data_IF_148912377478
#
_entry.id   IF_148912377478
#
_cell.length_a   1.000
_cell.length_b   1.000
_cell.length_c   1.000
_cell.angle_alpha   90.00
_cell.angle_beta   90.00
_cell.angle_gamma   90.00
#
_symmetry.space_group_name_H-M   'P 1'
#
loop_
_entity.id
_entity.type
_entity.pdbx_description
1 polymer ?
#
# COMPACT_ATOMS: atom_id res chain seq x y z
N UNK A 1 5.35 -11.79 42.25
CA UNK A 1 5.87 -10.85 42.06
C UNK A 1 5.47 -10.02 40.73
N UNK A 2 4.34 -10.27 40.59
CA UNK A 2 4.38 -9.58 38.48
C UNK A 2 5.01 -8.44 38.99
N UNK A 3 5.59 -7.81 37.98
CA UNK A 3 5.81 -6.93 37.15
C UNK A 3 5.07 -6.71 35.69
N UNK A 4 4.08 -6.39 36.07
CA UNK A 4 3.39 -5.88 34.29
C UNK A 4 4.45 -5.14 33.89
N UNK A 5 4.37 -6.06 32.53
CA UNK A 5 5.02 -5.43 31.14
C UNK A 5 3.52 -4.15 30.85
N UNK A 6 3.12 -3.81 31.53
CA UNK A 6 1.66 -2.67 30.80
C UNK A 6 2.51 -1.54 31.05
N UNK A 7 3.64 -0.92 30.30
CA UNK A 7 4.00 -0.18 29.70
C UNK A 7 5.27 0.12 28.34
N UNK A 8 4.89 -0.93 27.61
CA UNK A 8 5.85 -0.30 26.40
C UNK A 8 4.54 -0.23 25.53
N UNK A 9 4.77 1.57 25.82
CA UNK A 9 4.21 2.23 24.84
C UNK A 9 5.18 2.73 23.28
N UNK A 10 4.56 3.28 22.21
CA UNK A 10 4.36 2.18 21.03
C UNK A 10 5.33 1.75 20.40
N UNK A 11 5.44 0.64 20.06
CA UNK A 11 6.07 0.08 18.68
C UNK A 11 5.57 1.04 17.37
N UNK A 12 6.22 1.73 17.16
CA UNK A 12 5.64 3.21 16.44
C UNK A 12 5.32 2.77 14.87
N UNK A 13 5.54 3.48 14.18
CA UNK A 13 5.54 3.49 12.23
C UNK A 13 6.62 3.30 11.81
N UNK A 14 6.97 2.24 11.17
CA UNK A 14 8.04 1.76 10.31
C UNK A 14 7.29 2.09 8.65
N UNK A 15 8.29 3.16 7.97
CA UNK A 15 8.54 3.83 6.69
C UNK A 15 9.24 2.65 6.08
N UNK A 16 9.04 1.97 4.86
CA UNK A 16 9.70 1.64 3.64
C UNK A 16 9.59 2.13 2.26
N UNK A 17 10.30 2.91 1.93
CA UNK A 17 10.07 3.93 0.61
C UNK A 17 10.94 2.65 -0.44
N UNK A 18 10.52 2.31 -2.00
CA UNK A 18 10.32 2.10 -2.81
C UNK A 18 11.04 2.94 -3.77
N UNK A 19 12.77 3.19 -4.04
CA UNK A 19 12.96 4.09 -4.87
C UNK A 19 12.99 4.04 -5.61
N UNK A 20 13.13 3.45 -6.61
CA UNK A 20 12.96 2.98 -8.50
C UNK A 20 11.33 3.13 -8.81
N UNK A 21 10.86 2.92 -7.75
CA UNK A 21 9.09 3.11 -7.90
C UNK A 21 8.27 4.61 -7.20
N UNK A 22 8.89 5.65 -6.55
CA UNK A 22 8.63 6.31 -5.83
C UNK A 22 8.92 7.39 -7.02
N UNK A 23 10.38 7.48 -6.95
CA UNK A 23 11.37 8.47 -7.75
C UNK A 23 11.46 8.67 -9.08
N UNK A 24 10.46 7.92 -9.78
CA UNK A 24 10.76 8.00 -10.98
C UNK A 24 10.17 9.50 -11.20
N UNK A 25 11.02 10.20 -12.60
CA UNK A 25 10.66 11.59 -12.83
C UNK A 25 8.96 11.45 -13.40
N UNK A 26 8.50 10.99 -13.75
CA UNK A 26 6.68 10.89 -14.43
C UNK A 26 6.04 11.52 -12.68
N UNK A 27 6.32 11.29 -11.69
CA UNK A 27 5.77 11.45 -10.71
C UNK A 27 5.75 12.74 -9.84
N UNK A 28 6.82 13.08 -9.99
CA UNK A 28 7.59 14.37 -8.92
C UNK A 28 6.99 14.31 -7.47
N UNK A 29 7.24 13.27 -6.57
CA UNK A 29 6.98 13.07 -5.21
C UNK A 29 8.15 13.66 -4.20
N UNK A 30 7.75 14.26 -3.64
CA UNK A 30 8.64 14.78 -2.51
C UNK A 30 8.55 13.46 -1.33
N UNK A 31 9.55 13.33 -0.99
CA UNK A 31 10.47 12.42 0.42
C UNK A 31 9.33 12.44 1.46
N UNK A 32 9.55 14.27 1.05
CA UNK A 32 9.17 14.53 2.59
C UNK A 32 7.72 14.22 2.83
N UNK A 33 6.93 14.17 1.89
CA UNK A 33 5.46 14.09 1.62
C UNK A 33 5.05 12.65 2.30
N UNK A 34 6.08 11.87 1.40
CA UNK A 34 6.08 10.25 2.17
C UNK A 34 6.27 10.04 3.81
N UNK A 35 7.22 11.19 4.17
CA UNK A 35 7.26 10.80 5.22
C UNK A 35 6.13 11.52 6.47
N UNK A 36 5.97 12.62 5.91
CA UNK A 36 4.40 13.54 6.69
C UNK A 36 3.43 12.04 6.32
N UNK A 37 3.18 11.99 5.77
CA UNK A 37 1.89 11.18 5.10
C UNK A 37 2.09 9.41 6.40
N UNK A 38 3.35 9.09 6.74
CA UNK A 38 3.53 8.32 7.71
C UNK A 38 3.50 8.58 9.16
N UNK A 39 4.20 9.86 9.34
CA UNK A 39 3.89 10.73 10.79
C UNK A 39 2.33 10.76 11.45
N UNK A 40 1.32 11.00 10.13
CA UNK A 40 0.28 10.89 10.75
C UNK A 40 -0.33 10.04 11.35
N UNK A 41 0.19 8.52 10.97
CA UNK A 41 -0.79 7.79 11.55
C UNK A 41 0.12 7.08 13.18
N UNK A 42 1.20 7.80 13.38
CA UNK A 42 2.29 7.58 14.47
C UNK A 42 3.72 8.46 14.78
N UNK A 43 4.70 8.16 15.95
CA UNK A 43 6.16 8.45 15.46
C UNK A 43 6.77 7.28 15.00
N UNK A 44 7.41 7.79 13.96
CA UNK A 44 8.46 7.18 12.87
C UNK A 44 9.35 6.60 13.99
N UNK A 45 9.91 4.93 13.80
CA UNK A 45 10.67 4.49 14.64
C UNK A 45 11.53 4.11 13.38
N UNK A 46 11.38 3.46 12.21
CA UNK A 46 12.17 3.38 11.34
C UNK A 46 11.57 4.22 10.10
N UNK A 47 12.59 4.69 9.63
CA UNK A 47 12.88 5.83 7.92
C UNK A 47 13.80 4.89 7.13
N UNK A 48 12.90 3.90 6.03
CA UNK A 48 13.88 3.49 5.03
C UNK A 48 14.27 3.95 3.29
N UNK A 49 14.95 4.01 2.91
CA UNK A 49 14.67 4.26 1.73
C UNK A 49 15.79 3.28 0.85
N UNK A 50 15.17 2.48 -0.23
CA UNK A 50 15.43 1.36 -0.60
C UNK A 50 16.03 1.97 -2.42
N UNK A 51 17.24 1.75 -2.92
CA UNK A 51 18.00 2.63 -3.88
C UNK A 51 18.72 0.99 -4.53
N UNK A 52 18.49 1.16 -5.54
CA UNK A 52 19.71 0.20 -6.31
C UNK A 52 21.28 0.56 -6.37
N UNK A 53 21.76 -0.28 -7.43
CA UNK A 53 23.75 0.31 -7.07
C UNK A 53 23.61 1.38 -7.88
N UNK A 54 22.51 1.96 -8.80
CA UNK A 54 22.98 2.93 -10.01
C UNK A 54 22.68 4.30 -9.07
N UNK A 55 22.32 4.25 -8.12
CA UNK A 55 21.82 5.42 -7.65
C UNK A 55 22.77 6.71 -7.11
N UNK A 56 22.40 7.82 -7.88
CA UNK A 56 23.04 8.53 -7.67
C UNK A 56 24.22 9.46 -6.41
N UNK A 57 25.14 10.09 -6.14
CA UNK A 57 25.40 10.46 -4.95
C UNK A 57 24.14 11.43 -4.35
N UNK A 58 23.84 12.37 -5.45
CA UNK A 58 23.62 13.77 -5.24
C UNK A 58 21.73 12.89 -4.52
N UNK A 59 21.31 11.89 -5.37
CA UNK A 59 20.12 11.33 -4.77
C UNK A 59 20.08 11.01 -3.21
N UNK A 60 21.25 10.31 -2.82
CA UNK A 60 21.89 9.58 -1.48
C UNK A 60 21.88 10.57 -0.54
N UNK A 61 22.33 11.37 -0.90
CA UNK A 61 22.66 13.04 -0.48
C UNK A 61 21.46 13.64 0.34
N UNK A 62 20.41 13.49 -0.36
CA UNK A 62 18.74 14.33 -0.33
C UNK A 62 17.85 13.62 0.12
N UNK A 63 18.31 11.87 0.66
CA UNK A 63 17.53 11.05 1.17
C UNK A 63 17.86 11.39 2.49
N UNK A 64 19.37 11.25 2.83
CA UNK A 64 19.81 11.50 3.93
C UNK A 64 19.41 12.48 4.85
N UNK A 65 19.28 14.42 4.10
CA UNK A 65 19.26 14.95 4.58
C UNK A 65 17.61 15.28 5.16
N UNK A 66 17.19 14.44 4.59
CA UNK A 66 15.75 14.05 4.84
C UNK A 66 15.02 13.31 5.94
N UNK A 67 16.00 12.84 6.50
CA UNK A 67 16.44 11.67 7.84
C UNK A 67 16.10 10.26 7.26
N UNK A 68 16.44 10.08 6.46
CA UNK A 68 15.92 8.74 5.80
C UNK A 68 17.61 7.69 5.50
N UNK A 69 17.29 6.31 6.43
CA UNK A 69 18.12 5.52 6.05
C UNK A 69 18.48 5.10 5.52
N UNK A 70 19.41 5.32 4.06
CA UNK A 70 19.28 4.82 2.84
C UNK A 70 20.34 3.25 2.61
N UNK A 71 19.43 1.84 2.02
CA UNK A 71 19.76 1.04 1.61
C UNK A 71 20.09 0.59 0.42
N UNK A 72 21.63 0.54 -0.23
CA UNK A 72 21.55 0.04 -1.20
C UNK A 72 21.98 -1.52 -1.48
N UNK A 73 21.74 -1.46 -2.56
CA UNK A 73 21.59 -3.53 -3.01
C UNK A 73 22.39 -3.37 -4.37
N UNK A 74 22.36 -4.17 -4.85
CA UNK A 74 22.89 -4.34 -6.29
C UNK A 74 21.78 -6.04 -6.45
N UNK A 75 21.07 -6.57 -5.80
CA UNK A 75 19.48 -7.38 -6.19
C UNK A 75 18.55 -6.35 -6.55
N UNK A 76 17.63 -6.99 -6.07
CA UNK A 76 16.23 -6.76 -6.70
C UNK A 76 16.06 -5.91 -4.76
N UNK A 77 15.45 -4.52 -5.52
CA UNK A 77 15.14 -3.51 -4.48
C UNK A 77 14.03 -3.84 -3.90
N UNK A 78 12.94 -4.58 -4.16
CA UNK A 78 11.56 -4.79 -3.92
C UNK A 78 11.73 -6.01 -3.14
N UNK A 79 12.64 -7.14 -3.32
CA UNK A 79 13.02 -8.43 -2.34
C UNK A 79 13.78 -7.97 -1.40
N UNK A 80 14.84 -7.13 -1.09
CA UNK A 80 15.37 -7.08 -0.33
C UNK A 80 14.33 -5.81 0.87
N UNK A 81 13.71 -4.82 0.47
CA UNK A 81 12.46 -3.99 0.89
C UNK A 81 11.47 -5.03 1.77
N UNK A 82 11.01 -6.14 0.97
CA UNK A 82 9.87 -7.13 1.66
C UNK A 82 10.88 -8.10 2.56
N UNK A 83 12.01 -8.62 2.26
CA UNK A 83 12.90 -9.59 3.52
C UNK A 83 12.82 -8.38 4.65
N UNK A 84 13.36 -7.28 4.66
CA UNK A 84 13.58 -6.17 5.44
C UNK A 84 11.87 -5.81 6.86
N UNK A 85 11.50 -5.65 5.69
CA UNK A 85 9.69 -5.65 6.52
C UNK A 85 9.29 -6.28 6.81
N UNK A 86 9.37 -7.92 6.74
CA UNK A 86 9.10 -8.79 6.92
C UNK A 86 9.71 -9.21 8.23
N UNK A 87 11.09 -9.18 8.23
CA UNK A 87 11.06 -9.27 9.48
C UNK A 87 11.11 -8.05 10.68
N UNK A 88 11.42 -6.82 10.46
CA UNK A 88 10.13 -6.08 10.97
C UNK A 88 9.45 -6.55 11.74
N UNK A 89 8.58 -6.51 10.92
CA UNK A 89 6.83 -7.66 10.89
C UNK A 89 7.03 -8.58 12.14
N UNK A 90 7.90 -9.84 11.90
CA UNK A 90 8.24 -10.74 12.99
C UNK A 90 8.56 -10.35 14.26
N UNK A 91 9.54 -9.68 14.30
CA UNK A 91 10.26 -8.90 15.48
C UNK A 91 9.45 -8.41 16.22
N UNK A 92 8.11 -7.79 15.60
CA UNK A 92 7.32 -7.13 16.83
C UNK A 92 7.85 -5.54 17.09
N UNK A 93 8.69 -5.09 15.71
CA UNK A 93 9.30 -3.73 15.94
C UNK A 93 8.87 -2.34 15.46
N UNK A 94 7.55 -2.32 14.86
CA UNK A 94 6.69 -1.80 14.60
C UNK A 94 4.98 -2.08 15.31
N UNK A 95 4.15 -1.26 15.51
CA UNK A 95 2.58 -1.47 15.42
C UNK A 95 1.96 -0.72 13.83
N UNK A 96 2.18 0.36 13.28
CA UNK A 96 2.54 0.31 11.76
C UNK A 96 3.30 0.24 10.95
N UNK A 97 3.04 -0.57 9.86
CA UNK A 97 3.91 -0.93 8.03
C UNK A 97 3.48 -0.09 7.64
N UNK A 98 4.64 1.12 7.41
CA UNK A 98 4.03 2.23 5.96
C UNK A 98 5.04 2.13 4.70
N UNK A 99 3.95 0.89 3.70
CA UNK A 99 5.59 0.78 2.37
C UNK A 99 4.83 2.07 1.49
N UNK A 100 5.91 2.54 1.31
CA UNK A 100 5.81 3.63 0.02
C UNK A 100 6.26 3.37 -1.64
N UNK A 101 5.38 2.47 -2.03
CA UNK A 101 5.33 2.30 -3.45
C UNK A 101 4.17 1.99 -3.72
N UNK A 102 3.91 1.37 -5.39
CA UNK A 102 2.97 1.18 -6.41
C UNK A 102 3.37 -0.29 -6.75
N UNK A 103 4.21 -1.18 -6.37
CA UNK A 103 4.01 -2.52 -6.61
C UNK A 103 2.96 -3.29 -6.10
N UNK A 104 2.61 -4.30 -7.03
CA UNK A 104 1.30 -5.37 -5.76
C UNK A 104 2.30 -5.90 -5.68
N UNK A 105 3.86 -6.61 -6.40
CA UNK A 105 4.41 -7.72 -5.23
C UNK A 105 4.69 -7.58 -3.56
N UNK A 106 4.58 -6.25 -3.12
CA UNK A 106 4.11 -5.96 -1.75
C UNK A 106 3.59 -6.64 -1.08
N UNK A 107 2.10 -7.11 -1.51
CA UNK A 107 1.16 -7.55 -1.17
C UNK A 107 1.31 -8.85 -0.21
N UNK A 108 2.62 -9.94 -0.26
CA UNK A 108 2.15 -10.39 0.62
C UNK A 108 3.16 -10.30 1.86
N UNK A 109 4.14 -9.21 1.90
CA UNK A 109 4.70 -8.63 2.84
C UNK A 109 3.27 -7.87 3.40
N UNK A 110 2.55 -7.25 3.57
CA UNK A 110 1.43 -6.72 3.81
C UNK A 110 0.61 -7.87 4.56
N UNK A 111 0.03 -9.17 3.61
CA UNK A 111 -0.55 -9.97 3.86
C UNK A 111 0.13 -10.35 5.46
N UNK A 112 1.27 -11.01 5.26
CA UNK A 112 2.25 -11.32 6.83
C UNK A 112 2.23 -10.74 8.03
N UNK A 113 2.24 -9.25 7.74
CA UNK A 113 2.42 -8.24 8.45
C UNK A 113 0.44 -7.92 9.04
N UNK A 114 -0.32 -7.76 8.66
CA UNK A 114 -1.51 -8.03 9.00
C UNK A 114 -1.75 -9.62 9.86
N UNK A 115 -1.06 -10.60 9.22
CA UNK A 115 -1.32 -12.03 10.11
C UNK A 115 -0.51 -11.83 11.62
N UNK A 116 0.17 -11.23 11.92
CA UNK A 116 1.17 -10.68 12.98
C UNK A 116 -0.16 -9.57 13.66
N UNK A 117 -1.56 -8.77 13.29
CA UNK A 117 -1.70 -7.83 14.06
C UNK A 117 -1.00 -6.65 13.93
N UNK A 118 -0.15 -6.43 13.00
CA UNK A 118 0.32 -4.89 12.19
C UNK A 118 -0.44 -4.31 12.07
N UNK A 119 -1.31 -3.04 12.07
CA UNK A 119 -1.65 -2.55 10.80
C UNK A 119 -0.89 -2.16 9.78
N UNK A 120 -1.09 -1.93 8.54
CA UNK A 120 -0.84 -1.54 7.41
C UNK A 120 -1.34 -0.57 6.43
N UNK A 121 -0.26 -0.01 6.26
CA UNK A 121 -0.26 1.62 5.23
C UNK A 121 0.05 1.47 3.95
N UNK A 122 -0.29 1.42 3.04
CA UNK A 122 0.17 1.68 1.23
C UNK A 122 0.08 3.06 1.08
N UNK A 123 0.99 3.64 0.91
CA UNK A 123 1.10 5.14 0.46
C UNK A 123 1.82 5.17 -1.01
N UNK A 124 0.79 5.85 -1.81
CA UNK A 124 1.02 5.63 -3.22
C UNK A 124 1.21 6.68 -3.16
N UNK A 125 2.97 6.81 -4.63
CA UNK A 125 2.91 8.28 -5.21
C UNK A 125 2.50 8.23 -6.66
N UNK A 126 1.60 9.39 -6.36
CA UNK A 126 0.59 10.20 -7.08
C UNK A 126 -0.66 9.28 -7.27
N UNK A 127 -1.97 10.31 -8.31
CA UNK A 127 -2.87 9.31 -8.63
C UNK A 127 -2.63 8.65 -9.47
N UNK A 128 -2.02 8.60 -10.39
CA UNK A 128 -1.69 7.47 -11.74
C UNK A 128 -0.75 6.57 -11.24
N UNK A 129 -1.17 5.60 -11.12
CA UNK A 129 -0.05 4.01 -11.23
C UNK A 129 -0.62 3.24 -9.84
N UNK A 130 -1.54 3.38 -9.34
CA UNK A 130 -1.30 3.18 -7.97
C UNK A 130 -2.28 1.62 -8.28
N UNK A 131 -1.32 0.67 -7.01
CA UNK A 131 -2.06 -0.81 -7.52
C UNK A 131 -3.31 -0.86 -6.33
N UNK A 132 -3.98 -1.22 -7.10
CA UNK A 132 -6.10 -1.58 -6.22
C UNK A 132 -5.45 -2.25 -5.64
N UNK A 133 -4.48 -3.66 -5.69
CA UNK A 133 -4.30 -4.69 -5.30
C UNK A 133 -3.31 -4.62 -4.12
N UNK A 134 -2.45 -3.62 -3.88
CA UNK A 134 -1.83 -3.28 -2.56
C UNK A 134 -3.14 -2.93 -1.66
N UNK A 135 -3.83 -1.59 -2.13
CA UNK A 135 -4.50 -1.21 -1.49
C UNK A 135 -5.87 -1.64 -0.88
N UNK A 136 -6.32 -2.74 -1.33
CA UNK A 136 -6.76 -3.84 -0.73
C UNK A 136 -6.45 -4.60 0.20
N UNK A 137 -5.18 -5.11 0.08
CA UNK A 137 -4.70 -5.96 1.50
C UNK A 137 -4.20 -4.76 2.46
N UNK A 138 -3.85 -4.37 2.26
CA UNK A 138 -3.50 -2.76 3.78
C UNK A 138 -4.85 -2.16 4.48
N UNK A 139 -4.74 -2.01 5.49
CA UNK A 139 -5.86 -1.29 6.49
C UNK A 139 -5.89 -0.14 6.21
N UNK A 140 -4.74 1.04 5.84
CA UNK A 140 -4.86 1.76 5.21
C UNK A 140 -4.27 2.53 3.92
N UNK A 141 -4.61 3.39 3.33
CA UNK A 141 -3.81 3.90 2.18
C UNK A 141 -3.91 5.31 1.95
N UNK A 142 -2.91 5.71 1.41
CA UNK A 142 -2.77 7.05 1.34
C UNK A 142 -2.63 7.37 0.00
N UNK A 143 -2.77 8.65 -0.51
CA UNK A 143 -2.45 9.03 -1.95
C UNK A 143 -1.73 10.25 -1.55
N UNK A 144 0.00 10.47 -2.08
CA UNK A 144 0.26 11.65 -2.39
C UNK A 144 0.27 13.13 -3.78
N UNK A 145 -0.39 13.55 -3.96
CA UNK A 145 -0.71 14.12 -5.26
C UNK A 145 0.65 15.36 -5.63
N UNK A 146 0.61 15.27 -6.72
CA UNK A 146 1.65 16.71 -7.17
C UNK A 146 1.26 17.54 -6.98
N UNK A 147 2.14 18.48 -5.83
CA UNK A 147 1.90 19.72 -5.40
C UNK A 147 1.35 20.03 -4.08
N UNK A 148 1.94 20.30 -2.66
CA UNK A 148 0.80 20.11 -1.61
C UNK A 148 0.12 21.25 -1.91
N UNK A 149 -0.89 21.22 -1.44
CA UNK A 149 -1.63 22.11 -0.38
C UNK A 149 -2.95 21.38 0.39
N UNK A 150 -2.91 21.50 1.69
CA UNK A 150 -3.43 21.12 2.95
C UNK A 150 -5.47 21.22 2.65
N UNK A 151 -5.64 19.50 2.67
CA UNK A 151 -6.91 19.09 2.96
C UNK A 151 -6.89 18.07 3.78
N UNK A 152 -6.68 18.32 5.17
CA UNK A 152 -7.51 17.04 6.06
C UNK A 152 -9.21 17.24 6.05
N UNK A 153 -9.66 16.73 5.22
CA UNK A 153 -11.03 15.92 5.50
C UNK A 153 -11.31 14.46 5.12
N UNK A 154 -12.00 13.72 5.46
CA UNK A 154 -12.82 12.47 4.64
C UNK A 154 -12.72 11.38 5.57
N UNK A 155 -13.32 11.27 6.37
CA UNK A 155 -14.20 9.74 7.25
C UNK A 155 -14.92 9.39 6.21
N UNK A 156 -15.32 7.91 5.88
CA UNK A 156 -16.61 7.63 5.33
C UNK A 156 -16.00 6.49 4.76
N UNK A 157 -16.42 5.47 5.30
CA UNK A 157 -17.17 4.19 5.57
C UNK A 157 -17.42 3.21 4.68
N UNK A 158 -17.20 2.18 4.97
CA UNK A 158 -18.07 0.70 4.11
C UNK A 158 -19.42 0.93 3.32
N UNK A 159 -19.46 0.24 2.35
CA UNK A 159 -20.29 -1.11 1.91
C UNK A 159 -20.27 -1.85 1.28
N UNK A 160 -20.19 -3.08 1.80
CA UNK A 160 -20.31 -4.29 0.88
C UNK A 160 -21.65 -4.36 0.39
N UNK A 161 -21.40 -5.08 -0.68
CA UNK A 161 -22.68 -6.07 -0.90
C UNK A 161 -22.61 -5.88 -2.80
N UNK A 162 -22.04 -7.10 -3.01
CA UNK A 162 -22.10 -8.89 -3.06
C UNK A 162 -23.17 -9.04 -4.26
N UNK A 163 -22.76 -9.65 -5.13
CA UNK A 163 -23.09 -11.13 -6.13
C UNK A 163 -24.43 -10.96 -6.65
N UNK A 164 -24.51 -11.47 -7.82
CA UNK A 164 -23.58 -12.92 -8.90
C UNK A 164 -24.54 -12.93 -9.62
N UNK A 165 -24.15 -13.50 -10.70
CA UNK A 165 -24.81 -14.70 -11.72
C UNK A 165 -26.25 -14.88 -12.38
N UNK A 166 -26.17 -14.92 -13.40
CA UNK A 166 -26.88 -16.30 -14.25
C UNK A 166 -27.92 -15.92 -15.46
N UNK A 167 -27.27 -16.49 -16.64
CA UNK A 167 -28.52 -17.69 -17.42
C UNK A 167 -29.69 -17.23 -18.51
N UNK A 168 -29.27 -16.41 -19.32
CA UNK A 168 -30.52 -17.10 -20.24
C UNK A 168 -31.36 -18.23 -19.94
N UNK A 169 -32.81 -17.39 -20.79
CA UNK A 169 -33.25 -18.30 -21.61
C UNK A 169 -34.80 -17.46 -22.05
N UNK A 170 -35.17 -18.03 -23.38
CA UNK A 170 -36.81 -17.83 -23.91
C UNK A 170 -37.71 -17.08 -24.35
N UNK A 171 -37.80 -16.26 -24.88
CA UNK A 171 -39.21 -15.55 -26.10
C UNK A 171 -39.48 -16.31 -27.10
N UNK A 172 -40.51 -16.89 -26.44
CA UNK A 172 -41.50 -17.35 -27.51
C UNK A 172 -42.83 -17.52 -26.91
N UNK A 173 -43.42 -16.42 -27.44
CA UNK A 173 -44.93 -16.92 -27.31
C UNK A 173 -45.26 -15.86 -28.50
N UNK A 174 -46.79 -16.57 -29.02
CA UNK A 174 -47.86 -16.12 -29.33
C UNK A 174 -48.18 -16.13 -31.53
N UNK A 175 -47.93 -16.84 -32.10
CA UNK A 175 -48.42 -16.42 -33.30
C UNK A 175 -49.32 -17.53 -34.21
N UNK A 176 -51.01 -17.44 -33.66
CA UNK A 176 -52.30 -17.81 -34.26
C UNK A 176 -52.32 -19.04 -35.63
N UNK A 177 -53.42 -19.95 -34.84
CA UNK A 177 -54.10 -20.63 -35.29
C UNK A 177 -54.85 -20.61 -37.04
N UNK A 178 -54.52 -21.16 -37.78
CA UNK A 178 -55.95 -21.62 -38.70
C UNK A 178 -55.09 -22.56 -39.63
N UNK A 179 -55.73 -23.68 -40.65
CA UNK A 179 -57.28 -24.20 -40.23
C UNK A 179 -56.83 -25.76 -41.67
N UNK A 180 -57.65 -26.46 -41.17
CA UNK A 180 -58.25 -27.34 -42.58
C UNK A 180 -57.28 -27.75 -43.25
N UNK A 181 -56.85 -28.99 -43.89
CA UNK A 181 -58.51 -30.42 -43.91
C UNK A 181 -56.79 -31.08 -44.67
N UNK A 182 -57.27 -32.86 -44.47
CA UNK A 182 -56.12 -33.78 -45.52
C UNK A 182 -57.06 -34.45 -46.51
N UNK A 183 -56.20 -34.60 -47.25
CA UNK A 183 -56.24 -35.63 -48.11
C UNK A 183 -54.86 -36.49 -48.99
#
# INVERSE_FOLDING_TARGET
>A
MESSREDEEPVGVALFVDGPNVLREEFDVDLDDVRRAAEAEGPLVTTRLYLDEHATPGLIQAAEARGFEVVITSGDVDVKLAVDAARFAAEERMSVLAIASRDTDFKPVVEAANGYGIRTLAIAPGEFGRSDALRNAANGSVTIDEGGDDDATGRGSHDDADATAAAVDAEADSGAVTDSDPE
#
